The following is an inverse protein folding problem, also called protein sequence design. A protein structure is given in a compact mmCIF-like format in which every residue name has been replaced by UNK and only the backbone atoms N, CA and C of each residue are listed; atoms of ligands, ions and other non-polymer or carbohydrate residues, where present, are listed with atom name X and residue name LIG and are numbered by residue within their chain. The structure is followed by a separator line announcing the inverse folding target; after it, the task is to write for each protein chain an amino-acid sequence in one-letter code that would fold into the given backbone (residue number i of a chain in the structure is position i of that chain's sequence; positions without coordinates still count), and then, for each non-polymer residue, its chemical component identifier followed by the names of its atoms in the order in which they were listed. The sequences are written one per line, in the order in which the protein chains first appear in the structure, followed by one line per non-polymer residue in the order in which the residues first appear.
data_IF_562489982135
#
_entry.id   IF_562489982135
#
_cell.length_a   1.000
_cell.length_b   1.000
_cell.length_c   1.000
_cell.angle_alpha   90.00
_cell.angle_beta   90.00
_cell.angle_gamma   90.00
#
_symmetry.space_group_name_H-M   'P 1'
#
loop_
_entity.id
_entity.type
_entity.pdbx_description
1 polymer ?
#
# COMPACT_ATOMS: atom_id res chain seq x y z
N UNK A 1 -8.33 21.51 -15.07
CA UNK A 1 -9.39 20.85 -14.78
C UNK A 1 -8.72 19.27 -14.98
N UNK A 2 -8.68 18.20 -14.00
CA UNK A 2 -8.61 16.78 -14.18
C UNK A 2 -9.11 16.00 -14.81
N UNK A 3 -8.86 15.57 -16.21
CA UNK A 3 -10.12 14.81 -16.73
C UNK A 3 -10.09 13.29 -16.45
N UNK A 4 -11.09 12.49 -15.89
CA UNK A 4 -11.05 11.46 -16.21
C UNK A 4 -10.90 10.67 -17.06
N UNK A 5 -10.90 10.11 -17.76
CA UNK A 5 -11.01 9.00 -19.02
C UNK A 5 -10.65 7.85 -18.76
N UNK A 6 -11.45 6.70 -19.81
CA UNK A 6 -11.53 5.34 -19.24
C UNK A 6 -10.65 4.89 -20.70
N UNK A 7 -9.78 4.10 -21.01
CA UNK A 7 -9.24 3.34 -22.31
C UNK A 7 -9.36 2.14 -22.31
N UNK A 8 -8.99 1.59 -23.38
CA UNK A 8 -9.07 0.46 -24.35
C UNK A 8 -7.60 -0.30 -24.79
N UNK A 9 -7.75 -1.70 -24.39
CA UNK A 9 -6.15 -2.28 -24.63
C UNK A 9 -7.40 -3.36 -25.21
N UNK A 10 -6.40 -3.58 -26.59
CA UNK A 10 -7.05 -4.52 -27.58
C UNK A 10 -5.33 -5.75 -27.51
N UNK A 11 -5.56 -7.15 -26.91
CA UNK A 11 -4.97 -8.45 -27.47
C UNK A 11 -6.08 -9.24 -27.10
N UNK A 12 -5.07 -10.15 -27.70
CA UNK A 12 -6.67 -11.69 -27.30
C UNK A 12 -6.08 -12.75 -26.51
N UNK A 13 -6.72 -12.43 -25.53
CA UNK A 13 -7.24 -13.43 -24.70
C UNK A 13 -8.88 -13.57 -24.38
N UNK A 14 -9.96 -14.13 -24.99
CA UNK A 14 -11.06 -14.25 -24.96
C UNK A 14 -11.66 -13.95 -23.22
N UNK A 15 -11.54 -12.83 -22.77
CA UNK A 15 -12.64 -12.81 -21.78
C UNK A 15 -13.56 -11.17 -21.88
N UNK A 16 -14.10 -10.69 -22.60
CA UNK A 16 -14.63 -9.44 -22.85
C UNK A 16 -15.31 -8.71 -21.42
N UNK A 17 -14.32 -7.44 -21.35
CA UNK A 17 -15.13 -6.36 -20.84
C UNK A 17 -13.92 -5.05 -20.82
N UNK A 18 -14.16 -3.91 -21.31
CA UNK A 18 -13.43 -2.58 -21.93
C UNK A 18 -13.58 -1.70 -20.91
N UNK A 19 -13.79 -1.48 -19.25
CA UNK A 19 -14.03 -0.30 -18.93
C UNK A 19 -13.64 -0.56 -17.36
N UNK A 20 -12.81 -1.45 -16.60
CA UNK A 20 -12.37 -1.32 -15.43
C UNK A 20 -11.27 -0.64 -14.69
N UNK A 21 -10.75 -0.20 -15.27
CA UNK A 21 -9.85 0.69 -14.83
C UNK A 21 -9.40 1.84 -14.58
N UNK A 22 -9.74 2.53 -13.53
CA UNK A 22 -9.68 4.37 -13.50
C UNK A 22 -8.09 4.60 -13.46
N UNK A 23 -7.89 5.80 -13.80
CA UNK A 23 -6.89 6.53 -13.78
C UNK A 23 -7.20 8.13 -14.06
N UNK A 24 -6.09 9.08 -13.15
CA UNK A 24 -6.39 10.20 -13.69
C UNK A 24 -4.95 10.94 -14.51
N UNK A 25 -4.72 11.93 -15.17
CA UNK A 25 -3.34 12.51 -15.26
C UNK A 25 -3.58 14.18 -14.58
N UNK A 26 -2.20 14.18 -15.03
CA UNK A 26 -2.09 16.10 -14.84
C UNK A 26 -0.73 16.15 -16.00
N UNK A 27 -0.23 17.18 -17.18
CA UNK A 27 0.20 17.55 -17.34
C UNK A 27 0.93 18.80 -17.20
N UNK A 28 0.38 19.53 -16.16
CA UNK A 28 0.83 20.93 -16.00
C UNK A 28 2.62 21.12 -15.96
N UNK A 29 2.95 20.39 -15.59
CA UNK A 29 4.76 20.35 -15.44
C UNK A 29 5.65 19.71 -16.82
N UNK A 30 4.22 19.30 -17.56
CA UNK A 30 4.70 18.42 -18.89
C UNK A 30 5.56 20.01 -20.19
N UNK A 31 7.30 19.39 -20.04
CA UNK A 31 7.76 20.12 -20.81
C UNK A 31 7.99 18.95 -22.16
N UNK A 32 8.42 19.50 -23.50
CA UNK A 32 8.45 18.31 -24.69
C UNK A 32 9.43 17.73 -24.67
N UNK A 33 9.39 16.44 -24.74
CA UNK A 33 10.25 15.00 -24.45
C UNK A 33 10.85 15.33 -23.22
N UNK A 34 9.65 15.12 -21.99
CA UNK A 34 9.93 15.37 -21.11
C UNK A 34 9.52 13.82 -20.85
N UNK A 35 9.75 13.03 -19.04
CA UNK A 35 9.41 11.81 -18.99
C UNK A 35 8.18 11.82 -18.64
N UNK A 36 7.59 10.47 -18.16
CA UNK A 36 6.16 10.27 -17.96
C UNK A 36 6.60 9.64 -16.36
N UNK A 37 5.90 10.00 -15.44
CA UNK A 37 5.63 9.24 -14.00
C UNK A 37 4.55 8.84 -13.83
N UNK A 38 4.51 7.37 -13.59
CA UNK A 38 3.17 6.64 -13.26
C UNK A 38 3.15 6.30 -11.60
N UNK A 39 2.62 6.86 -11.10
CA UNK A 39 2.02 6.23 -10.09
C UNK A 39 0.88 5.05 -9.98
N UNK A 40 1.55 4.09 -9.56
CA UNK A 40 0.59 2.77 -9.02
C UNK A 40 0.20 2.48 -7.72
N UNK A 41 -1.19 2.60 -7.99
CA UNK A 41 -2.29 2.37 -6.78
C UNK A 41 -1.80 1.14 -6.27
N UNK A 42 -2.30 1.59 -4.56
CA UNK A 42 -2.03 0.33 -3.65
C UNK A 42 -3.16 -0.25 -3.21
N UNK A 43 -3.74 -0.76 -2.23
CA UNK A 43 -4.50 -1.71 -1.78
C UNK A 43 -5.56 -0.72 -1.09
N UNK A 44 -6.14 0.39 -1.87
CA UNK A 44 -7.22 1.32 -2.10
C UNK A 44 -7.50 1.74 -2.65
N UNK A 45 -8.88 2.29 -2.68
CA UNK A 45 -9.23 3.34 -3.70
C UNK A 45 -8.35 4.88 -4.08
N UNK A 46 -8.12 4.89 -5.62
CA UNK A 46 -7.09 6.19 -5.42
C UNK A 46 -7.66 7.45 -5.57
N UNK A 47 -6.86 8.56 -4.81
CA UNK A 47 -7.66 9.66 -4.53
C UNK A 47 -7.06 10.91 -5.64
N UNK A 48 -7.70 11.54 -6.86
CA UNK A 48 -7.07 12.35 -7.71
C UNK A 48 -6.53 13.35 -7.17
N UNK A 49 -6.60 13.60 -5.50
CA UNK A 49 -5.48 14.27 -5.04
C UNK A 49 -4.21 14.57 -5.19
N UNK A 50 -3.49 12.97 -4.95
CA UNK A 50 -2.57 12.68 -5.27
C UNK A 50 -1.69 13.38 -6.23
N UNK A 51 -2.20 13.83 -7.58
CA UNK A 51 -1.67 14.75 -9.07
C UNK A 51 -2.06 15.76 -9.03
N UNK A 52 -3.27 16.50 -8.07
CA UNK A 52 -3.18 18.34 -7.83
C UNK A 52 -2.21 18.70 -7.15
N UNK A 53 -1.73 18.32 -5.95
CA UNK A 53 -1.05 19.08 -4.99
C UNK A 53 0.79 19.03 -5.22
N UNK A 54 1.17 20.30 -5.45
CA UNK A 54 2.19 20.61 -6.17
C UNK A 54 3.48 19.98 -4.85
N UNK A 55 2.98 20.22 -3.82
CA UNK A 55 4.02 19.98 -3.08
C UNK A 55 3.93 18.63 -2.01
N UNK A 56 3.34 17.58 -3.13
CA UNK A 56 4.37 16.10 -2.73
C UNK A 56 5.18 15.67 -3.30
N UNK A 57 6.23 15.14 -2.66
CA UNK A 57 7.75 15.22 -2.86
C UNK A 57 7.47 14.23 -4.84
N UNK A 58 6.54 13.70 -5.07
CA UNK A 58 6.62 13.12 -6.54
C UNK A 58 6.51 14.23 -7.52
N UNK A 59 5.27 15.05 -7.16
CA UNK A 59 4.60 15.86 -7.70
C UNK A 59 6.19 17.05 -7.96
N UNK A 60 6.40 17.71 -6.80
CA UNK A 60 7.83 18.22 -7.08
C UNK A 60 8.37 17.82 -7.68
N UNK A 61 9.02 16.42 -7.61
CA UNK A 61 9.80 15.89 -8.76
C UNK A 61 9.17 15.70 -10.35
N UNK A 62 7.85 15.73 -10.13
CA UNK A 62 7.32 16.25 -11.63
C UNK A 62 7.76 17.60 -12.36
N UNK A 63 7.47 18.49 -11.70
CA UNK A 63 7.64 20.15 -11.62
C UNK A 63 9.39 20.02 -12.47
N UNK A 64 9.93 19.59 -11.33
CA UNK A 64 11.36 19.42 -11.71
C UNK A 64 11.95 19.20 -13.16
N UNK A 65 11.22 17.80 -13.34
CA UNK A 65 12.14 17.09 -14.38
C UNK A 65 11.42 17.06 -15.84
N UNK A 66 10.22 17.94 -15.66
CA UNK A 66 9.49 18.45 -16.72
C UNK A 66 7.97 17.09 -17.42
N UNK A 67 7.85 16.51 -16.29
CA UNK A 67 7.46 15.28 -16.28
C UNK A 67 5.77 15.31 -16.57
N UNK A 68 5.25 14.20 -17.46
CA UNK A 68 3.69 13.96 -17.72
C UNK A 68 3.21 12.83 -16.76
N UNK A 69 2.69 13.44 -15.91
CA UNK A 69 2.52 12.69 -14.21
C UNK A 69 0.59 11.88 -14.77
N UNK A 70 0.66 10.29 -14.70
CA UNK A 70 -0.54 9.53 -14.45
C UNK A 70 -0.44 8.95 -13.04
N UNK A 71 -2.05 8.69 -12.31
CA UNK A 71 -2.04 8.02 -11.16
C UNK A 71 -3.24 6.78 -11.81
N UNK A 72 -2.75 5.63 -11.38
CA UNK A 72 -3.61 4.21 -12.07
C UNK A 72 -3.73 3.58 -11.31
N UNK A 73 -5.31 2.90 -10.74
CA UNK A 73 -6.16 2.73 -9.72
C UNK A 73 -5.78 1.00 -10.17
N UNK A 74 -5.29 0.36 -8.81
CA UNK A 74 -5.11 -0.97 -8.70
C UNK A 74 -6.73 -1.66 -9.21
N UNK A 75 -6.63 -2.44 -9.57
CA UNK A 75 -7.49 -3.81 -10.21
C UNK A 75 -8.21 -4.39 -8.71
N UNK A 76 -9.37 -4.36 -8.51
CA UNK A 76 -10.24 -4.64 -7.52
C UNK A 76 -10.44 -3.41 -6.30
N UNK A 77 -9.44 -2.54 -6.66
CA UNK A 77 -9.63 -1.57 -5.46
C UNK A 77 -10.60 -0.36 -5.88
N UNK A 78 -11.06 0.74 -5.08
CA UNK A 78 -11.59 1.96 -5.03
C UNK A 78 -12.80 1.28 -6.21
N UNK A 79 -12.99 2.00 -7.83
CA UNK A 79 -13.97 1.61 -9.00
C UNK A 79 -13.54 0.69 -9.82
N UNK A 80 -11.94 0.08 -9.66
CA UNK A 80 -11.47 -0.36 -11.04
C UNK A 80 -11.66 -1.81 -10.60
N UNK A 81 -12.89 -2.60 -10.91
CA UNK A 81 -13.66 -3.33 -10.62
C UNK A 81 -13.68 -4.48 -11.70
N UNK A 82 -12.68 -5.45 -12.03
CA UNK A 82 -13.10 -6.67 -13.53
C UNK A 82 -13.93 -7.75 -13.52
N UNK A 83 -14.42 -7.70 -11.65
CA UNK A 83 -15.92 -8.37 -11.83
C UNK A 83 -16.68 -8.40 -10.87
N UNK A 84 -17.84 -8.75 -10.92
CA UNK A 84 -19.43 -8.50 -10.70
C UNK A 84 -19.06 -8.17 -8.74
N UNK A 85 -18.61 -9.49 -8.35
CA UNK A 85 -18.48 -8.85 -6.48
C UNK A 85 -16.79 -9.70 -6.52
N UNK A 86 -16.50 -9.91 -5.31
CA UNK A 86 -14.96 -10.13 -4.65
C UNK A 86 -15.40 -11.88 -3.91
N UNK A 87 -15.97 -12.22 -4.63
CA UNK A 87 -16.51 -13.88 -4.09
C UNK A 87 -14.52 -13.95 -4.55
N UNK A 88 -14.80 -15.09 -3.70
CA UNK A 88 -13.22 -16.05 -3.75
C UNK A 88 -13.18 -16.46 -5.13
N UNK A 89 -14.03 -16.75 -6.03
CA UNK A 89 -13.78 -17.32 -7.16
C UNK A 89 -13.22 -16.00 -8.23
N UNK A 90 -14.08 -15.01 -7.95
CA UNK A 90 -14.04 -14.11 -9.01
C UNK A 90 -12.09 -13.06 -8.32
N UNK A 91 -11.77 -13.33 -7.06
CA UNK A 91 -10.69 -12.91 -6.79
C UNK A 91 -9.72 -14.20 -7.34
N UNK A 92 -9.29 -14.97 -8.24
CA UNK A 92 -8.41 -15.50 -9.02
C UNK A 92 -7.60 -14.52 -9.82
N UNK A 93 -8.15 -13.35 -10.43
CA UNK A 93 -7.69 -12.32 -10.77
C UNK A 93 -6.74 -11.39 -10.35
N UNK A 94 -7.53 -11.37 -9.13
CA UNK A 94 -6.75 -10.06 -7.99
C UNK A 94 -4.66 -10.51 -7.45
N UNK A 95 -3.93 -10.47 -8.10
CA UNK A 95 -2.38 -10.72 -8.15
C UNK A 95 -1.34 -9.73 -8.36
N UNK A 96 -0.52 -9.55 -7.87
CA UNK A 96 0.48 -8.90 -8.54
C UNK A 96 1.14 -8.58 -9.86
N UNK A 97 1.08 -10.13 -10.36
CA UNK A 97 1.54 -10.47 -11.20
C UNK A 97 0.80 -9.96 -12.66
N UNK A 98 -0.39 -9.73 -11.76
CA UNK A 98 -1.85 -9.50 -12.99
C UNK A 98 -1.72 -7.85 -13.20
N UNK A 99 -1.95 -7.17 -12.02
CA UNK A 99 -1.39 -5.56 -11.79
C UNK A 99 -0.23 -4.54 -12.40
N UNK A 100 0.68 -5.91 -12.61
CA UNK A 100 1.88 -5.28 -13.31
C UNK A 100 1.73 -5.57 -15.14
N UNK A 101 1.04 -6.42 -15.67
CA UNK A 101 0.07 -6.65 -16.60
C UNK A 101 -0.80 -5.51 -17.28
N UNK A 102 -1.68 -4.94 -15.90
CA UNK A 102 -2.08 -3.95 -16.26
C UNK A 102 -1.70 -2.58 -16.35
N UNK A 103 -0.58 -2.35 -15.51
CA UNK A 103 0.57 -1.35 -15.86
C UNK A 103 0.87 -1.31 -17.15
N UNK A 104 1.32 -2.53 -17.89
CA UNK A 104 2.03 -2.72 -18.97
C UNK A 104 1.21 -2.15 -20.35
N UNK A 105 -0.41 -2.70 -20.31
CA UNK A 105 -1.55 -2.63 -21.33
C UNK A 105 -1.29 -0.50 -21.13
N UNK A 106 -1.82 0.10 -20.06
CA UNK A 106 -1.85 0.82 -19.78
C UNK A 106 -0.83 1.79 -20.34
N UNK A 107 0.74 1.51 -20.05
CA UNK A 107 1.63 2.18 -20.65
C UNK A 107 1.08 2.67 -22.00
N UNK A 108 1.16 1.25 -22.58
CA UNK A 108 1.11 1.26 -24.22
C UNK A 108 -0.33 1.91 -24.94
N UNK A 109 -1.37 1.89 -24.05
CA UNK A 109 -2.86 2.80 -24.43
C UNK A 109 -2.09 4.01 -24.74
N UNK A 110 -1.33 4.52 -23.51
CA UNK A 110 -0.96 6.12 -23.44
C UNK A 110 -0.12 6.33 -23.93
N UNK A 111 0.70 6.03 -24.79
CA UNK A 111 1.62 6.03 -25.45
C UNK A 111 0.82 6.05 -27.27
N UNK A 112 -0.74 5.49 -27.24
CA UNK A 112 -1.30 5.72 -28.36
C UNK A 112 -2.24 6.67 -28.39
N UNK A 113 -2.70 6.63 -27.09
CA UNK A 113 -3.50 8.01 -27.15
C UNK A 113 -2.70 9.64 -27.13
N UNK A 114 -1.67 9.64 -26.54
CA UNK A 114 -0.94 10.36 -26.30
C UNK A 114 0.67 10.75 -27.13
N UNK A 115 0.22 11.01 -28.85
CA UNK A 115 1.97 10.30 -28.95
C UNK A 115 3.07 11.36 -28.95
N UNK A 116 2.40 12.57 -28.17
CA UNK A 116 3.94 12.93 -27.75
C UNK A 116 4.65 12.53 -27.01
N UNK A 117 4.29 11.48 -26.28
CA UNK A 117 4.40 10.32 -25.05
C UNK A 117 5.10 9.00 -25.59
N UNK A 118 4.92 8.85 -26.89
CA UNK A 118 5.59 7.80 -27.46
C UNK A 118 6.91 6.95 -27.16
N UNK A 119 7.54 7.85 -27.23
CA UNK A 119 9.23 8.02 -27.10
C UNK A 119 9.54 8.53 -25.48
N UNK A 120 8.56 8.39 -24.89
CA UNK A 120 8.99 9.60 -23.20
C UNK A 120 9.56 7.87 -22.44
N UNK A 121 10.65 8.42 -21.90
CA UNK A 121 10.94 7.05 -20.45
C UNK A 121 9.87 7.34 -19.62
N UNK A 122 9.26 6.01 -19.37
CA UNK A 122 8.06 6.17 -18.37
C UNK A 122 9.11 5.60 -16.66
N UNK A 123 9.24 6.38 -15.69
CA UNK A 123 9.14 6.16 -14.73
C UNK A 123 7.98 5.65 -13.61
N UNK A 124 7.66 4.68 -13.05
CA UNK A 124 6.93 4.02 -11.69
C UNK A 124 7.36 4.42 -10.55
N UNK A 125 6.40 4.79 -9.82
CA UNK A 125 5.81 5.34 -8.46
C UNK A 125 5.33 4.55 -7.29
N UNK A 126 5.80 4.13 -6.21
CA UNK A 126 4.21 3.50 -5.42
C UNK A 126 5.02 3.74 -4.31
N UNK A 127 4.28 3.51 -3.06
CA UNK A 127 4.34 3.30 -1.67
C UNK A 127 3.73 2.15 -0.99
N UNK A 128 4.92 1.67 0.33
CA UNK A 128 4.12 0.37 0.47
C UNK A 128 4.06 -1.21 -0.80
N UNK A 129 3.18 -1.56 -0.49
CA UNK A 129 3.00 -2.71 -1.53
C UNK A 129 2.70 -1.99 -3.15
N UNK A 130 2.66 -0.98 -3.11
CA UNK A 130 2.88 -0.24 -4.77
C UNK A 130 3.94 0.07 -4.34
N UNK A 131 4.77 0.45 -3.73
CA UNK A 131 6.39 0.63 -3.64
C UNK A 131 7.07 -0.52 -4.10
N UNK A 132 6.83 -1.61 -3.65
CA UNK A 132 7.20 -3.06 -4.31
C UNK A 132 6.79 -3.40 -5.84
N UNK A 133 4.95 -3.11 -6.19
CA UNK A 133 4.87 -3.62 -7.09
C UNK A 133 5.02 -2.54 -8.23
N UNK A 134 6.09 -1.13 -8.43
CA UNK A 134 6.83 -0.20 -8.99
C UNK A 134 8.23 -1.15 -9.23
N UNK A 135 9.04 -1.61 -8.42
CA UNK A 135 10.45 -2.27 -7.89
C UNK A 135 9.90 -3.05 -9.28
N UNK A 136 8.77 -4.38 -8.88
CA UNK A 136 8.58 -5.36 -9.51
C UNK A 136 8.38 -5.19 -11.29
N UNK A 137 7.44 -4.37 -11.39
CA UNK A 137 7.09 -3.59 -12.59
C UNK A 137 8.48 -3.48 -13.59
N UNK A 138 9.20 -2.37 -13.30
CA UNK A 138 10.35 -2.15 -14.06
C UNK A 138 11.20 -3.74 -14.29
N UNK A 139 11.60 -4.48 -13.19
CA UNK A 139 11.99 -5.88 -13.59
C UNK A 139 11.35 -6.75 -14.56
N UNK A 140 10.14 -6.49 -14.33
CA UNK A 140 9.49 -7.07 -15.48
C UNK A 140 9.11 -7.08 -16.66
N UNK A 141 9.13 -5.57 -16.87
CA UNK A 141 8.94 -4.92 -18.49
C UNK A 141 10.05 -3.58 -18.49
N UNK A 142 11.30 -4.18 -18.66
CA UNK A 142 12.43 -3.11 -18.56
C UNK A 142 12.46 -2.06 -20.18
N UNK A 143 11.70 -2.94 -20.59
CA UNK A 143 11.57 -1.94 -21.93
C UNK A 143 10.26 -1.31 -22.45
N UNK A 144 9.63 -1.37 -21.27
CA UNK A 144 8.34 -0.28 -20.79
C UNK A 144 9.03 0.54 -20.11
N UNK A 145 9.37 0.41 -18.77
CA UNK A 145 9.43 1.43 -17.35
C UNK A 145 10.62 1.11 -17.49
N UNK A 146 11.59 2.75 -17.13
CA UNK A 146 12.75 2.73 -17.66
C UNK A 146 13.48 3.31 -16.07
N UNK A 147 12.78 3.56 -14.92
CA UNK A 147 13.31 3.69 -13.88
C UNK A 147 12.08 3.55 -12.76
N UNK A 148 12.32 2.72 -11.43
CA UNK A 148 11.11 2.78 -10.80
C UNK A 148 11.77 3.55 -9.15
N UNK A 149 10.27 4.24 -8.61
CA UNK A 149 10.20 4.90 -7.45
C UNK A 149 9.83 3.72 -6.46
N UNK A 150 10.61 2.75 -5.63
CA UNK A 150 9.57 1.74 -4.46
C UNK A 150 9.84 2.46 -3.11
N UNK A 151 8.79 3.41 -2.81
CA UNK A 151 9.41 3.95 -1.48
C UNK A 151 8.56 3.06 -0.26
N UNK A 152 9.53 2.67 0.59
CA UNK A 152 8.96 1.47 1.63
C UNK A 152 8.68 0.74 0.63
N UNK A 153 9.12 -0.42 0.14
CA UNK A 153 8.54 -1.32 -0.76
C UNK A 153 8.98 -2.27 -0.49
N UNK A 154 8.37 -3.37 0.26
CA UNK A 154 8.58 -4.83 1.13
C UNK A 154 8.53 -5.50 -0.28
N UNK A 155 9.95 -5.34 -1.26
CA UNK A 155 10.01 -6.24 -2.59
C UNK A 155 10.43 -7.87 -2.00
N UNK A 156 10.71 -8.33 -1.29
CA UNK A 156 10.88 -9.32 -0.57
C UNK A 156 9.48 -9.89 0.38
N UNK A 157 8.67 -10.75 -0.16
CA UNK A 157 7.69 -10.93 0.51
C UNK A 157 8.48 -12.06 1.53
N UNK A 158 7.62 -11.93 2.74
CA UNK A 158 7.80 -13.36 3.53
C UNK A 158 6.43 -13.61 4.75
N UNK A 159 6.29 -14.81 4.55
CA UNK A 159 5.36 -15.05 5.22
C UNK A 159 5.13 -14.89 7.03
N UNK A 160 6.22 -15.27 7.73
CA UNK A 160 6.18 -14.85 8.97
C UNK A 160 8.03 -13.98 9.25
N UNK A 161 6.76 -12.41 9.12
CA UNK A 161 8.26 -11.56 9.23
C UNK A 161 8.67 -11.03 10.53
N UNK A 162 9.01 -11.65 11.53
CA UNK A 162 9.48 -11.21 13.26
C UNK A 162 9.88 -9.82 12.94
N UNK A 163 11.09 -9.88 12.34
CA UNK A 163 11.74 -8.22 11.97
C UNK A 163 11.20 -7.30 11.95
N UNK A 164 9.94 -7.23 11.43
CA UNK A 164 8.83 -6.00 11.94
C UNK A 164 8.80 -6.08 13.15
N UNK A 165 8.29 -6.53 13.80
CA UNK A 165 8.39 -6.69 15.59
C UNK A 165 9.95 -6.47 16.14
N UNK A 166 10.63 -6.45 15.90
CA UNK A 166 12.06 -6.70 16.22
C UNK A 166 12.54 -4.77 15.95
N UNK A 167 12.49 -4.23 14.73
CA UNK A 167 12.34 -3.32 14.01
C UNK A 167 11.61 -1.89 14.89
N UNK A 168 10.24 -2.23 15.24
CA UNK A 168 9.09 -1.80 16.05
C UNK A 168 9.86 -1.42 17.56
N UNK A 169 10.30 -2.67 18.44
CA UNK A 169 10.93 -2.71 20.02
C UNK A 169 12.02 -2.09 19.77
N UNK A 170 13.15 -2.02 18.76
CA UNK A 170 14.20 -1.43 18.55
C UNK A 170 14.44 0.20 18.39
N UNK A 171 12.87 0.45 18.11
CA UNK A 171 12.60 1.84 17.36
C UNK A 171 12.14 2.63 18.94
N UNK A 172 11.47 1.97 19.38
CA UNK A 172 10.72 2.20 20.88
C UNK A 172 12.04 2.86 22.30
N UNK A 173 12.74 1.44 22.11
CA UNK A 173 14.00 1.47 22.47
C UNK A 173 15.27 2.58 22.59
N UNK A 174 15.46 2.53 21.06
CA UNK A 174 16.08 3.86 20.95
C UNK A 174 15.57 4.94 21.48
N UNK A 175 14.21 5.65 21.37
CA UNK A 175 14.06 6.59 21.72
C UNK A 175 14.08 6.56 23.64
N UNK A 176 13.40 5.61 24.35
CA UNK A 176 13.87 5.79 25.45
C UNK A 176 13.91 3.88 26.38
N UNK A 177 15.47 3.03 26.52
CA UNK A 177 15.25 2.73 27.09
C UNK A 177 14.47 2.02 27.92
N UNK A 178 14.11 3.09 29.19
CA UNK A 178 13.29 2.61 30.06
C UNK A 178 11.68 2.30 29.76
N UNK A 179 11.23 2.82 28.73
CA UNK A 179 10.28 2.38 27.64
C UNK A 179 10.20 1.39 27.19
N UNK A 180 11.34 1.15 26.13
CA UNK A 180 11.28 0.18 25.53
C UNK A 180 11.29 -1.68 26.82
N UNK A 181 11.76 -1.39 27.71
CA UNK A 181 12.29 -2.51 29.14
C UNK A 181 10.58 -2.67 29.73
N UNK A 182 9.94 -1.24 29.55
CA UNK A 182 8.45 -1.36 30.19
C UNK A 182 7.55 -1.89 29.37
N UNK A 183 7.90 -1.79 28.22
CA UNK A 183 6.95 -2.47 27.29
C UNK A 183 7.51 -4.29 27.28
N UNK A 184 8.59 -4.60 27.24
CA UNK A 184 8.95 -6.08 27.00
C UNK A 184 8.23 -6.28 28.18
N UNK A 185 8.73 -5.71 29.45
CA UNK A 185 7.94 -6.43 30.56
C UNK A 185 6.54 -6.78 30.65
N UNK A 186 5.79 -5.73 29.99
CA UNK A 186 4.18 -6.16 30.15
C UNK A 186 3.55 -6.85 28.79
N UNK A 187 4.78 -7.00 28.27
CA UNK A 187 4.05 -8.48 26.93
C UNK A 187 4.58 -9.27 27.58
N UNK A 188 5.98 -9.81 28.74
CA UNK A 188 6.05 -10.83 29.28
C UNK A 188 5.01 -10.99 30.65
N UNK A 189 3.92 -10.19 30.93
CA UNK A 189 3.58 -10.34 32.02
C UNK A 189 1.94 -10.89 30.81
N UNK A 190 1.50 -10.04 30.37
CA UNK A 190 0.60 -10.72 29.75
C UNK A 190 0.53 -12.21 28.84
N UNK A 191 2.03 -12.57 28.86
CA UNK A 191 2.10 -13.78 28.29
C UNK A 191 1.84 -14.87 29.20
N UNK A 192 2.32 -14.19 30.67
CA UNK A 192 2.12 -15.40 32.00
C UNK A 192 0.80 -15.39 32.22
N UNK A 193 0.29 -14.36 32.43
CA UNK A 193 -1.20 -14.31 32.46
C UNK A 193 -2.11 -15.11 31.81
N UNK A 194 -1.96 -15.25 30.53
CA UNK A 194 -2.47 -16.48 29.47
C UNK A 194 -2.62 -17.69 29.77
N UNK A 195 -1.88 -18.06 30.44
CA UNK A 195 -1.39 -19.64 30.98
C UNK A 195 -2.79 -19.69 32.10
N UNK A 196 -3.19 -18.56 33.03
CA UNK A 196 -4.18 -18.89 34.02
C UNK A 196 -5.73 -18.37 33.74
N UNK A 197 -6.04 -19.32 33.99
CA UNK A 197 -7.75 -19.06 34.09
C UNK A 197 -8.29 -17.21 34.82
N UNK A 198 -7.80 -17.34 36.19
CA UNK A 198 -7.85 -16.07 36.80
C UNK A 198 -6.82 -15.13 35.85
N UNK A 199 -5.56 -14.66 35.31
CA UNK A 199 -5.10 -14.18 34.30
C UNK A 199 -5.89 -14.03 32.70
N UNK A 200 -6.21 -14.51 32.60
CA UNK A 200 -7.42 -14.48 31.17
C UNK A 200 -8.35 -13.56 32.18
N UNK A 201 -9.34 -13.86 32.79
CA UNK A 201 -10.19 -12.85 33.63
C UNK A 201 -9.68 -11.74 33.80
N UNK A 202 -8.48 -11.41 34.66
CA UNK A 202 -8.14 -9.91 34.33
C UNK A 202 -7.64 -9.44 33.03
N UNK A 203 -6.85 -9.86 32.17
CA UNK A 203 -6.85 -9.67 31.04
C UNK A 203 -7.75 -8.70 30.27
N UNK A 204 -9.08 -9.83 30.29
CA UNK A 204 -10.26 -9.46 29.65
C UNK A 204 -11.07 -7.57 29.95
N UNK A 205 -10.89 -7.53 31.40
CA UNK A 205 -10.93 -6.58 31.85
C UNK A 205 -10.21 -5.36 31.65
N UNK A 206 -8.82 -5.67 31.65
CA UNK A 206 -7.69 -4.81 31.37
C UNK A 206 -7.55 -4.36 30.15
N UNK A 207 -8.04 -5.13 29.33
CA UNK A 207 -8.01 -5.24 27.93
C UNK A 207 -9.30 -4.45 27.30
N UNK A 208 -10.37 -4.60 27.99
CA UNK A 208 -11.88 -4.60 27.89
C UNK A 208 -12.56 -5.25 26.58
N UNK A 209 -11.97 -6.61 26.92
CA UNK A 209 -12.57 -7.70 26.03
C UNK A 209 -14.10 -8.11 26.04
N UNK A 210 -14.53 -8.48 24.29
CA UNK A 210 -15.95 -8.67 24.65
C UNK A 210 -16.32 -10.27 25.05
N UNK A 211 -15.41 -11.09 24.92
CA UNK A 211 -15.15 -12.57 25.05
C UNK A 211 -14.21 -13.07 25.99
N UNK A 212 -14.47 -14.32 26.74
CA UNK A 212 -13.62 -14.55 27.65
C UNK A 212 -12.46 -15.47 26.77
N UNK A 213 -11.27 -15.07 27.25
CA UNK A 213 -9.85 -15.64 25.96
C UNK A 213 -10.07 -17.33 26.42
N UNK A 214 -10.30 -17.72 25.46
CA UNK A 214 -9.78 -19.22 25.42
C UNK A 214 -8.75 -19.73 24.53
N UNK A 215 -8.02 -20.24 25.57
CA UNK A 215 -6.43 -21.39 24.88
C UNK A 215 -6.62 -22.18 23.62
N UNK A 216 -7.25 -22.73 23.62
CA UNK A 216 -8.22 -23.50 22.60
C UNK A 216 -8.04 -23.43 21.47
N UNK A 217 -8.69 -22.07 20.72
CA UNK A 217 -9.19 -21.30 20.36
C UNK A 217 -8.15 -20.65 19.56
N UNK A 218 -7.12 -21.15 18.79
CA UNK A 218 -5.73 -20.26 18.00
C UNK A 218 -5.88 -18.89 17.50
N UNK A 219 -7.32 -19.03 16.82
CA UNK A 219 -7.13 -17.54 16.25
C UNK A 219 -7.78 -16.74 16.84
N UNK A 220 -8.32 -16.78 18.06
CA UNK A 220 -9.29 -15.47 19.02
C UNK A 220 -7.37 -15.60 19.69
N UNK A 221 -6.40 -16.26 20.24
CA UNK A 221 -5.62 -16.15 20.54
C UNK A 221 -4.63 -14.69 19.91
N UNK A 222 -4.37 -15.25 18.39
CA UNK A 222 -3.91 -14.61 17.89
C UNK A 222 -4.61 -12.78 17.42
N UNK A 223 -5.70 -13.09 17.33
CA UNK A 223 -6.55 -11.61 17.03
C UNK A 223 -6.04 -10.82 18.28
N UNK A 224 -5.90 -11.76 19.62
CA UNK A 224 -5.66 -10.67 20.99
C UNK A 224 -4.55 -10.63 21.15
N UNK A 225 -3.28 -10.97 20.40
CA UNK A 225 -2.05 -10.77 20.21
C UNK A 225 -1.76 -9.51 19.47
N UNK A 226 -2.88 -9.91 18.21
CA UNK A 226 -2.23 -8.60 17.14
C UNK A 226 -3.09 -7.03 18.25
N UNK A 227 -4.35 -7.09 19.02
CA UNK A 227 -4.82 -5.79 19.59
C UNK A 227 -4.25 -6.01 20.30
N UNK A 228 -3.45 -6.05 20.99
CA UNK A 228 -2.67 -6.18 22.07
C UNK A 228 -0.79 -5.10 21.65
N UNK A 229 -0.26 -5.25 20.57
CA UNK A 229 0.68 -5.06 19.76
C UNK A 229 0.81 -4.19 18.76
N UNK A 230 -0.16 -4.16 17.91
CA UNK A 230 -1.43 -2.67 16.50
C UNK A 230 -0.71 -1.46 17.18
N UNK A 231 -1.38 -1.42 18.60
CA UNK A 231 -1.12 0.18 18.92
C UNK A 231 0.48 0.27 18.74
N UNK A 232 1.71 -0.26 19.27
CA UNK A 232 3.20 -0.34 19.12
C UNK A 232 3.29 -0.32 17.79
N UNK A 233 2.77 -0.87 16.79
CA UNK A 233 3.15 -0.64 15.41
C UNK A 233 2.75 0.43 14.91
N UNK A 234 1.88 1.12 14.59
CA UNK A 234 1.07 2.12 14.39
C UNK A 234 1.66 3.17 14.91
N UNK A 235 2.04 3.74 16.16
CA UNK A 235 2.81 4.56 16.58
C UNK A 235 4.14 4.88 16.24
N UNK A 236 4.94 4.35 15.71
CA UNK A 236 6.22 3.67 15.07
C UNK A 236 6.56 3.83 13.69
N UNK A 237 5.45 3.30 12.96
CA UNK A 237 5.02 3.66 11.57
C UNK A 237 4.47 5.18 11.59
N UNK A 238 3.53 5.48 12.00
CA UNK A 238 3.25 6.94 12.18
C UNK A 238 3.46 8.02 12.78
N UNK A 239 4.52 8.01 13.32
CA UNK A 239 4.87 8.63 14.60
C UNK A 239 5.28 10.16 13.64
N UNK A 240 5.01 11.31 13.41
CA UNK A 240 5.18 12.34 13.02
C UNK A 240 4.80 12.94 11.40
N UNK A 241 4.25 11.99 11.02
CA UNK A 241 3.05 11.84 9.20
C UNK A 241 2.49 12.69 9.37
N UNK A 242 1.87 13.40 10.74
CA UNK A 242 0.58 14.18 10.55
C UNK A 242 -0.51 13.60 10.09
N UNK A 243 -0.70 11.91 9.79
CA UNK A 243 -1.75 11.20 9.04
C UNK A 243 -2.77 11.24 10.27
N UNK A 244 -2.24 11.32 11.41
CA UNK A 244 -3.17 10.74 12.87
C UNK A 244 -3.01 11.46 14.15
N UNK A 245 -3.33 12.26 14.27
CA UNK A 245 -3.28 12.98 15.60
C UNK A 245 -3.93 11.53 16.73
N UNK A 246 -2.25 11.19 17.70
CA UNK A 246 -2.68 9.87 18.32
C UNK A 246 -3.25 10.91 19.90
N UNK A 247 -3.19 12.06 19.85
CA UNK A 247 -4.52 12.50 20.68
C UNK A 247 -5.65 12.28 21.06
N UNK A 248 -6.30 11.95 20.10
CA UNK A 248 -7.67 11.18 19.72
C UNK A 248 -8.22 9.97 20.18
N UNK A 249 -6.94 9.21 20.52
CA UNK A 249 -7.41 7.22 20.06
C UNK A 249 -7.14 7.06 21.64
N UNK A 250 -6.77 7.75 22.62
CA UNK A 250 -6.98 7.74 24.41
C UNK A 250 -7.87 8.70 25.13
N UNK A 251 -8.60 9.69 24.73
CA UNK A 251 -10.10 9.96 24.96
C UNK A 251 -11.37 9.40 25.05
#
# INVERSE_FOLDING_TARGET
MPKSTRFVVKYNISFYHSKFQRYWYNQQWYQQNGPVFLMLGGESAEDPYWLKDGTLEWTEMASQNGAFVFLLEHRYYGESRPTQDMSTSNLLYLSSAQAIEDMAAFIQGMKQKFPQLAAAPWVTFGGSYSGALAAWARVKHPELVAMAVGSSGPVQAEVDFVEYLEVVQNSISRDSAQCGSSVTTAFNLVASMLTTASGRKSLKTTFNLCEDLDITNAQQIETFWETVYSPYMEIVQYSGDNAVSFEKIFK
#
